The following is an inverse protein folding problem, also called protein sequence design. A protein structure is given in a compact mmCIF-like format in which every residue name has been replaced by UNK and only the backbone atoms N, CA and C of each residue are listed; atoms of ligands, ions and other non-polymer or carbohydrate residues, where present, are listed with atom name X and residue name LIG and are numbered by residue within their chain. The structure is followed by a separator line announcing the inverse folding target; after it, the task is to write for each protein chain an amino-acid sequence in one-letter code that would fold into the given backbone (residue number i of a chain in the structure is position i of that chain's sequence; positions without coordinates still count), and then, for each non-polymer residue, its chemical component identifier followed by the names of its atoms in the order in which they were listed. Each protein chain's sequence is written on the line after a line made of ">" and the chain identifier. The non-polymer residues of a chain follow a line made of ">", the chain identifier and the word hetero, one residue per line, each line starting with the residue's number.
data_IF_408803622252
#
_entry.id   IF_408803622252
#
_cell.length_a   1.000
_cell.length_b   1.000
_cell.length_c   1.000
_cell.angle_alpha   90.00
_cell.angle_beta   90.00
_cell.angle_gamma   90.00
#
_symmetry.space_group_name_H-M   'P 1'
#
loop_
_entity.id
_entity.type
_entity.pdbx_description
1 polymer ?
#
# COMPACT_ATOMS: atom_id res chain seq x y z
N UNK A 1 18.83 -2.06 1.91
CA UNK A 1 17.26 -1.56 2.55
C UNK A 1 16.38 -2.59 2.04
N UNK A 2 15.33 -2.48 2.93
CA UNK A 2 14.02 -3.10 2.53
C UNK A 2 13.08 -2.33 2.19
N UNK A 3 12.57 -3.35 1.11
CA UNK A 3 10.82 -2.93 0.97
C UNK A 3 9.72 -4.19 0.84
N UNK A 4 8.81 -3.56 1.68
CA UNK A 4 8.08 -4.49 1.87
C UNK A 4 6.39 -4.05 0.90
N UNK A 5 5.86 -5.16 0.37
CA UNK A 5 4.71 -5.14 -0.51
C UNK A 5 3.44 -5.34 0.20
N UNK A 6 2.86 -4.44 -0.30
CA UNK A 6 1.42 -4.53 0.31
C UNK A 6 0.28 -4.60 -0.93
N UNK A 7 -0.46 -5.45 -0.50
CA UNK A 7 -1.72 -5.77 -1.75
C UNK A 7 -2.98 -5.40 -0.78
N UNK A 8 -4.21 -4.22 -1.14
CA UNK A 8 -4.72 -3.42 -0.82
C UNK A 8 -5.90 -3.63 -1.86
N UNK A 9 -7.10 -4.40 -1.06
CA UNK A 9 -8.52 -4.50 -1.69
C UNK A 9 -9.27 -3.14 -1.57
N UNK A 10 -9.84 -2.73 -2.20
CA UNK A 10 -10.75 -1.59 -2.58
C UNK A 10 -12.03 -2.09 -2.94
N UNK A 11 -12.72 -1.28 -3.08
CA UNK A 11 -13.94 -1.04 -4.29
C UNK A 11 -13.79 -0.74 -5.04
N UNK A 12 -14.17 -1.42 -6.07
CA UNK A 12 -13.05 -1.36 -7.74
C UNK A 12 -14.17 0.41 -7.79
N UNK A 13 -14.72 0.79 -7.57
CA UNK A 13 -15.23 2.38 -7.73
C UNK A 13 -14.57 3.36 -6.92
N UNK A 14 -13.93 3.22 -5.55
CA UNK A 14 -13.18 3.49 -5.12
C UNK A 14 -11.43 3.55 -5.43
N UNK A 15 -11.39 2.75 -6.22
CA UNK A 15 -9.15 2.68 -6.53
C UNK A 15 -9.04 3.47 -7.08
N UNK A 16 -9.67 4.44 -7.48
CA UNK A 16 -9.02 5.40 -8.26
C UNK A 16 -8.42 6.57 -7.32
N UNK A 17 -9.57 7.08 -6.30
CA UNK A 17 -9.09 8.10 -5.29
C UNK A 17 -7.94 7.58 -4.17
N UNK A 18 -7.98 6.19 -4.07
CA UNK A 18 -7.29 5.53 -2.67
C UNK A 18 -5.75 5.45 -4.00
N UNK A 19 -5.95 5.33 -4.86
CA UNK A 19 -4.77 4.78 -5.96
C UNK A 19 -4.19 6.61 -5.30
N UNK A 20 -4.64 7.17 -5.64
CA UNK A 20 -3.78 8.79 -5.03
C UNK A 20 -3.61 8.99 -3.81
N UNK A 21 -4.49 8.85 -3.10
CA UNK A 21 -4.18 8.85 -1.65
C UNK A 21 -2.82 8.03 -1.17
N UNK A 22 -3.01 6.72 -1.27
CA UNK A 22 -1.71 6.12 -1.46
C UNK A 22 -0.64 6.60 -1.98
N UNK A 23 -0.64 6.91 -2.68
CA UNK A 23 0.55 7.19 -3.39
C UNK A 23 1.52 8.77 -2.95
N UNK A 24 0.40 9.33 -2.34
CA UNK A 24 0.79 10.34 -1.35
C UNK A 24 1.44 10.36 -0.17
N UNK A 25 1.42 8.78 0.65
CA UNK A 25 1.93 8.70 1.73
C UNK A 25 3.55 8.63 1.75
N UNK A 26 4.49 9.06 2.62
CA UNK A 26 5.67 9.17 2.70
C UNK A 26 5.85 7.65 2.74
N UNK A 27 7.29 7.43 1.30
CA UNK A 27 7.66 5.83 0.98
C UNK A 27 6.82 4.92 0.43
N UNK A 28 5.97 5.35 -0.02
CA UNK A 28 5.11 4.66 -0.44
C UNK A 28 5.09 4.96 -2.45
N UNK A 29 4.76 3.31 -3.26
CA UNK A 29 5.19 3.44 -4.37
C UNK A 29 4.05 2.72 -4.96
N UNK A 30 3.02 3.58 -5.66
CA UNK A 30 1.83 2.30 -6.32
C UNK A 30 2.22 1.77 -7.39
N UNK A 31 2.70 0.80 -7.75
CA UNK A 31 3.32 -0.56 -8.69
C UNK A 31 2.27 -0.45 -9.63
N UNK A 32 0.65 -0.35 -9.71
CA UNK A 32 -0.32 -1.34 -10.12
C UNK A 32 -2.01 -0.68 -9.64
N UNK A 33 -2.56 -0.74 -9.97
CA UNK A 33 -3.67 -0.62 -9.84
C UNK A 33 -5.00 -1.29 -10.58
N UNK A 34 -5.73 -2.27 -10.72
CA UNK A 34 -6.59 -3.12 -11.47
C UNK A 34 -8.25 -2.45 -10.97
N UNK A 35 -9.04 -2.83 -11.89
CA UNK A 35 -9.68 -2.50 -12.26
C UNK A 35 -10.67 -3.18 -11.06
N UNK A 36 -10.42 -4.12 -10.77
CA UNK A 36 -10.67 -5.02 -10.03
C UNK A 36 -10.88 -4.90 -8.30
N UNK A 37 -9.88 -3.62 -8.45
CA UNK A 37 -10.19 -2.71 -7.07
C UNK A 37 -8.71 -3.10 -6.41
N UNK A 38 -7.73 -4.38 -6.68
CA UNK A 38 -6.73 -4.57 -6.16
C UNK A 38 -5.47 -3.44 -6.57
N UNK A 39 -4.91 -2.65 -5.48
CA UNK A 39 -3.83 -1.63 -5.56
C UNK A 39 -2.62 -2.68 -5.27
N UNK A 40 -1.68 -2.48 -5.57
CA UNK A 40 -0.35 -3.16 -5.10
C UNK A 40 0.53 -1.94 -4.85
N UNK A 41 1.63 -2.00 -3.46
CA UNK A 41 2.23 -0.98 -3.23
C UNK A 41 3.56 -1.85 -3.12
N UNK A 42 4.02 -0.64 -2.85
CA UNK A 42 5.32 -0.77 -1.62
C UNK A 42 5.66 0.20 -1.05
N UNK A 43 6.41 -0.04 0.11
CA UNK A 43 6.38 1.04 1.22
C UNK A 43 8.06 0.66 1.41
N UNK A 44 9.09 1.34 1.94
CA UNK A 44 10.17 1.61 2.03
C UNK A 44 10.30 2.04 3.74
N UNK A 45 10.91 0.82 4.12
CA UNK A 45 11.61 0.63 5.30
C UNK A 45 12.49 1.72 6.05
N UNK A 46 12.17 2.66 6.29
CA UNK A 46 13.02 4.04 6.83
C UNK A 46 13.44 4.17 8.15
N UNK A 47 13.80 4.51 9.13
CA UNK A 47 14.18 4.43 10.75
C UNK A 47 12.87 5.49 11.21
N UNK A 48 12.44 6.05 10.18
CA UNK A 48 11.08 7.24 10.02
C UNK A 48 10.04 6.48 9.85
N UNK A 49 9.96 5.86 8.81
CA UNK A 49 8.48 5.23 8.32
C UNK A 49 9.10 3.47 8.47
N UNK A 50 8.03 2.89 9.09
CA UNK A 50 8.34 1.70 9.57
C UNK A 50 6.65 0.70 8.84
N UNK A 51 6.86 -0.36 8.27
CA UNK A 51 6.22 -0.42 7.06
C UNK A 51 4.34 -0.89 7.34
N UNK A 52 4.50 -1.48 8.55
CA UNK A 52 3.50 -2.13 10.01
C UNK A 52 2.94 -0.62 10.30
N UNK A 53 3.15 0.59 10.35
CA UNK A 53 2.56 1.70 10.59
C UNK A 53 1.90 2.22 9.66
N UNK A 54 2.61 2.15 8.57
CA UNK A 54 1.87 2.25 7.39
C UNK A 54 0.55 1.11 6.80
N UNK A 55 0.71 0.19 7.23
CA UNK A 55 -0.14 -0.90 6.72
C UNK A 55 -1.59 -0.77 7.54
N UNK A 56 -1.23 -0.41 8.78
CA UNK A 56 -2.22 0.02 9.94
C UNK A 56 -3.05 1.04 9.40
N UNK A 57 -2.39 2.29 8.53
CA UNK A 57 -2.90 3.67 8.36
C UNK A 57 -3.51 3.50 7.27
N UNK A 58 -3.28 2.10 6.39
CA UNK A 58 -3.99 2.32 5.01
C UNK A 58 -5.22 1.22 5.82
N UNK A 59 -5.07 0.56 6.45
CA UNK A 59 -5.88 -0.61 6.81
C UNK A 59 -7.62 0.66 7.05
N UNK A 60 -7.26 1.98 7.76
CA UNK A 60 -8.13 2.82 8.12
C UNK A 60 -8.42 3.37 7.29
N UNK A 61 -8.02 4.15 6.03
CA UNK A 61 -8.70 4.47 4.79
C UNK A 61 -10.21 3.98 4.28
N UNK A 62 -11.40 5.01 4.41
CA UNK A 62 -12.05 4.81 4.14
C UNK A 62 -12.33 4.00 2.20
N UNK A 63 -13.08 2.92 2.19
CA UNK A 63 -13.02 2.31 1.52
C UNK A 63 -11.79 1.00 0.60
N UNK A 64 -11.24 1.20 2.09
CA UNK A 64 -10.17 -0.01 2.07
C UNK A 64 -10.70 -1.36 2.19
N UNK A 65 -11.53 -2.44 1.92
CA UNK A 65 -11.41 -3.66 2.19
C UNK A 65 -10.70 -4.58 2.85
N UNK A 66 -9.60 -4.63 2.85
CA UNK A 66 -8.24 -4.93 3.47
C UNK A 66 -7.16 -5.08 2.73
N UNK A 67 -6.15 -4.94 3.94
CA UNK A 67 -4.50 -4.51 3.33
C UNK A 67 -3.84 -5.94 3.97
N UNK A 68 -2.89 -6.00 3.40
CA UNK A 68 -2.01 -7.36 3.74
C UNK A 68 -0.67 -7.07 3.07
N UNK A 69 0.63 -7.43 3.95
CA UNK A 69 1.68 -7.20 3.90
C UNK A 69 2.12 -8.11 3.16
N UNK A 70 2.55 -8.47 2.22
CA UNK A 70 2.68 -9.70 1.64
C UNK A 70 4.36 -10.49 2.10
N UNK A 71 4.99 -9.88 1.43
CA UNK A 71 6.68 -10.76 2.12
C UNK A 71 7.35 -9.47 1.87
N UNK A 72 8.74 -9.58 3.03
CA UNK A 72 9.82 -8.48 2.64
C UNK A 72 10.79 -9.08 1.52
N UNK A 73 10.47 -8.10 0.89
CA UNK A 73 11.27 -8.23 -0.45
C UNK A 73 12.65 -7.61 -0.18
N UNK A 74 14.17 -8.60 0.03
CA UNK A 74 14.67 -8.03 0.67
C UNK A 74 15.84 -7.92 -0.93
N UNK A 75 16.04 -6.91 -1.67
CA UNK A 75 16.95 -7.04 -3.04
C UNK A 75 18.03 -6.95 -2.76
N UNK A 76 19.08 -7.41 -3.26
CA UNK A 76 20.29 -7.46 -3.16
C UNK A 76 21.79 -6.59 -3.84
#
# INVERSE_FOLDING_TARGET
>A
MNISSIIVQTYPERSASLKGELASLPGVEVHAARENGTIIITVEDTSEQKPAATLMGIQNLQGVISASMVYNYCDE
#
